data_IF_607541141760
#
_entry.id   IF_607541141760
#
_cell.length_a   1.000
_cell.length_b   1.000
_cell.length_c   1.000
_cell.angle_alpha   90.00
_cell.angle_beta   90.00
_cell.angle_gamma   90.00
#
_symmetry.space_group_name_H-M   'P 1'
#
loop_
_entity.id
_entity.type
_entity.pdbx_description
1 polymer ?
#
# COMPACT_ATOMS: atom_id res chain seq x y z
N UNK A 1 2.19 15.64 -59.77
CA UNK A 1 1.30 16.68 -59.16
C UNK A 1 0.25 16.20 -58.49
N UNK A 2 0.47 15.00 -57.39
CA UNK A 2 -0.48 13.79 -56.95
C UNK A 2 -0.39 13.64 -55.48
N UNK A 3 0.79 13.88 -55.03
CA UNK A 3 1.28 13.92 -53.50
C UNK A 3 0.46 15.22 -52.87
N UNK A 4 -0.02 16.16 -52.85
CA UNK A 4 -0.06 17.29 -52.32
C UNK A 4 -1.40 17.36 -51.37
N UNK A 5 -2.46 16.30 -52.28
CA UNK A 5 -3.63 15.76 -51.60
C UNK A 5 -3.78 15.03 -50.27
N UNK A 6 -2.87 14.24 -50.33
CA UNK A 6 -2.91 12.98 -49.20
C UNK A 6 -1.78 13.71 -48.09
N UNK A 7 -0.91 14.60 -47.66
CA UNK A 7 -0.72 15.06 -46.96
C UNK A 7 -1.39 16.15 -46.29
N UNK A 8 -2.01 16.95 -46.17
CA UNK A 8 -3.40 17.53 -45.12
C UNK A 8 -3.69 16.08 -44.72
N UNK A 9 -4.29 15.32 -45.12
CA UNK A 9 -5.02 14.34 -44.65
C UNK A 9 -4.12 13.36 -43.49
N UNK A 10 -2.74 13.23 -44.34
CA UNK A 10 -2.07 12.14 -43.16
C UNK A 10 -1.84 13.52 -42.31
N UNK A 11 -1.56 14.70 -42.11
CA UNK A 11 -0.95 15.41 -41.02
C UNK A 11 -2.46 15.64 -39.83
N UNK A 12 -3.70 15.78 -40.13
CA UNK A 12 -4.85 15.51 -39.74
C UNK A 12 -4.85 13.90 -39.25
N UNK A 13 -4.56 13.15 -39.14
CA UNK A 13 -4.76 11.69 -38.93
C UNK A 13 -3.68 11.57 -37.87
N UNK A 14 -2.14 12.09 -37.94
CA UNK A 14 -1.08 12.22 -37.42
C UNK A 14 -1.65 12.60 -35.92
N UNK A 15 -2.20 14.51 -35.79
CA UNK A 15 -3.03 14.76 -34.68
C UNK A 15 -3.51 14.59 -34.09
N UNK A 16 -4.55 13.66 -34.62
CA UNK A 16 -5.28 12.73 -33.74
C UNK A 16 -4.80 11.68 -32.94
N UNK A 17 -3.84 10.91 -33.81
CA UNK A 17 -2.91 10.09 -32.97
C UNK A 17 -2.58 10.40 -32.00
N UNK A 18 -1.80 11.41 -32.14
CA UNK A 18 -0.44 11.92 -30.93
C UNK A 18 -1.21 13.16 -29.46
N UNK A 19 -2.64 13.16 -30.01
CA UNK A 19 -3.84 13.73 -28.85
C UNK A 19 -4.45 12.60 -28.35
N UNK A 20 -4.48 11.55 -29.30
CA UNK A 20 -4.69 9.89 -28.30
C UNK A 20 -4.12 9.63 -27.70
N UNK A 21 -2.12 9.46 -28.03
CA UNK A 21 -1.64 9.02 -27.00
C UNK A 21 -0.97 9.79 -25.72
N UNK A 22 -1.39 11.36 -25.85
CA UNK A 22 -1.07 12.20 -24.54
C UNK A 22 -2.29 12.37 -23.50
N UNK A 23 -3.88 11.56 -24.23
CA UNK A 23 -4.88 11.34 -23.55
C UNK A 23 -4.85 10.16 -22.54
N UNK A 24 -3.93 9.15 -23.06
CA UNK A 24 -3.37 8.21 -22.50
C UNK A 24 -2.47 7.80 -21.39
N UNK A 25 -1.88 9.37 -21.30
CA UNK A 25 -1.28 9.36 -19.37
C UNK A 25 -2.88 8.96 -19.27
N UNK A 26 -3.88 7.93 -19.11
CA UNK A 26 -4.20 7.51 -18.08
C UNK A 26 -3.26 7.34 -16.85
N UNK A 27 -3.34 8.12 -16.10
CA UNK A 27 -2.69 8.39 -14.66
C UNK A 27 -2.73 7.09 -14.10
N UNK A 28 -1.60 5.69 -14.63
CA UNK A 28 -1.09 4.80 -13.68
C UNK A 28 -0.91 5.87 -12.92
N UNK A 29 -1.05 6.64 -11.68
CA UNK A 29 -0.27 6.90 -10.49
C UNK A 29 0.49 5.70 -10.01
N UNK A 30 2.00 5.75 -10.75
CA UNK A 30 2.52 5.44 -9.41
C UNK A 30 2.74 5.63 -7.88
N UNK A 31 1.33 5.01 -7.49
CA UNK A 31 0.16 5.47 -6.32
C UNK A 31 2.09 4.50 -5.50
N UNK A 32 2.62 5.43 -4.56
CA UNK A 32 3.59 5.16 -3.64
C UNK A 32 4.03 3.72 -3.56
N UNK A 33 4.12 2.96 -4.26
CA UNK A 33 4.30 1.45 -4.39
C UNK A 33 5.97 1.27 -4.32
N UNK A 34 7.00 2.25 -4.66
CA UNK A 34 8.18 2.03 -4.42
C UNK A 34 9.05 2.42 -3.38
N UNK A 35 7.80 4.01 -2.50
CA UNK A 35 8.23 4.16 -1.35
C UNK A 35 7.86 2.92 0.53
N UNK A 36 7.10 2.36 -0.67
CA UNK A 36 6.04 1.22 0.50
C UNK A 36 6.81 -0.02 0.33
N UNK A 37 7.36 -0.35 -0.83
CA UNK A 37 8.08 -1.35 -1.04
C UNK A 37 9.77 -0.94 -0.08
N UNK A 38 10.28 0.03 -0.15
CA UNK A 38 11.83 0.44 0.45
C UNK A 38 11.03 0.45 1.74
N UNK A 39 10.12 1.02 2.62
CA UNK A 39 9.58 1.03 3.80
C UNK A 39 9.47 0.10 4.65
N UNK A 40 8.65 -0.99 3.51
CA UNK A 40 8.87 -2.67 3.81
C UNK A 40 10.26 -3.07 3.80
N UNK A 41 11.08 -2.56 3.20
CA UNK A 41 12.65 -3.59 2.78
C UNK A 41 13.23 -3.07 4.10
N UNK A 42 13.40 -1.42 4.43
CA UNK A 42 14.00 -0.74 5.39
C UNK A 42 13.62 -0.73 6.58
N UNK A 43 12.11 -1.18 6.88
CA UNK A 43 11.50 -1.15 8.39
C UNK A 43 11.08 -2.19 8.89
N UNK A 44 11.09 -3.56 8.08
CA UNK A 44 10.89 -4.24 8.30
C UNK A 44 10.75 -5.20 9.67
N UNK A 45 11.85 -5.03 10.32
CA UNK A 45 11.91 -5.24 12.15
C UNK A 45 10.52 -4.34 13.00
N UNK A 46 10.45 -3.05 12.21
CA UNK A 46 10.03 -2.38 13.12
C UNK A 46 8.36 -2.01 12.95
N UNK A 47 8.22 -2.42 11.51
CA UNK A 47 6.52 -2.72 11.45
C UNK A 47 5.90 -4.17 11.21
N UNK A 48 7.19 -5.57 11.79
CA UNK A 48 6.56 -6.78 11.55
C UNK A 48 5.10 -6.92 12.67
N UNK A 49 4.31 -7.76 12.55
CA UNK A 49 3.22 -8.27 13.00
C UNK A 49 3.70 -8.82 14.33
N UNK A 50 5.27 -9.45 14.05
CA UNK A 50 4.97 -10.56 15.12
C UNK A 50 5.66 -10.29 16.51
N UNK A 51 6.90 -9.55 16.59
CA UNK A 51 7.27 -8.88 17.69
C UNK A 51 6.87 -8.00 18.39
N UNK A 52 7.33 -7.26 19.39
CA UNK A 52 7.01 -6.15 20.07
C UNK A 52 6.99 -4.66 18.86
N UNK A 53 6.63 -3.68 19.25
CA UNK A 53 7.52 -2.88 18.89
C UNK A 53 8.59 -2.33 19.08
N UNK A 54 9.81 -1.69 18.01
CA UNK A 54 10.82 -1.50 18.32
C UNK A 54 11.25 0.33 17.58
N UNK A 55 11.78 0.78 17.95
CA UNK A 55 11.56 2.26 17.91
C UNK A 55 12.88 2.18 16.40
N UNK A 56 12.16 3.01 14.98
CA UNK A 56 13.01 2.82 13.80
C UNK A 56 14.72 3.69 14.05
N UNK A 57 15.08 2.91 13.45
CA UNK A 57 16.65 3.10 13.15
C UNK A 57 16.95 4.52 12.13
N UNK A 58 18.52 4.97 11.88
CA UNK A 58 18.38 5.84 10.89
C UNK A 58 18.12 5.46 9.63
N UNK A 59 18.25 4.58 8.80
CA UNK A 59 18.11 3.96 7.08
C UNK A 59 16.15 3.88 7.15
N UNK A 60 15.63 3.40 8.38
CA UNK A 60 14.33 2.76 7.74
C UNK A 60 13.91 4.86 8.49
N UNK A 61 14.20 5.34 9.12
CA UNK A 61 13.81 7.40 9.12
C UNK A 61 13.92 7.77 7.84
N UNK A 62 14.83 7.49 7.37
CA UNK A 62 15.39 8.43 6.08
C UNK A 62 14.30 7.71 4.36
N UNK A 63 14.03 6.68 4.54
CA UNK A 63 13.10 6.71 3.67
C UNK A 63 11.64 6.76 3.86
N UNK A 64 11.54 6.75 5.58
CA UNK A 64 10.00 7.25 5.75
C UNK A 64 9.60 8.67 5.74
N UNK A 65 10.74 10.00 5.82
CA UNK A 65 10.84 11.16 5.72
C UNK A 65 10.13 11.19 4.41
N UNK A 66 11.08 10.71 3.44
CA UNK A 66 11.08 10.85 1.62
C UNK A 66 10.16 10.42 0.99
N UNK A 67 8.95 9.46 1.92
CA UNK A 67 7.48 8.73 1.30
C UNK A 67 6.74 9.64 1.83
N UNK A 68 5.44 9.77 0.92
CA UNK A 68 4.22 9.64 1.27
C UNK A 68 3.58 8.96 2.29
N UNK A 69 3.85 9.56 3.32
CA UNK A 69 3.11 8.24 4.23
C UNK A 69 1.90 8.11 4.14
N UNK A 70 0.66 9.21 3.53
CA UNK A 70 -0.92 9.12 3.23
C UNK A 70 -0.78 8.15 2.51
N UNK A 71 -0.05 8.27 1.01
CA UNK A 71 -0.24 7.10 0.14
C UNK A 71 0.13 5.51 0.55
N UNK A 72 1.21 5.69 1.48
CA UNK A 72 1.90 4.46 1.88
C UNK A 72 0.66 3.68 2.32
N UNK A 73 0.11 4.42 3.53
CA UNK A 73 -1.02 3.70 4.48
C UNK A 73 -2.02 3.88 4.39
N UNK A 74 -2.40 4.07 2.63
CA UNK A 74 -4.17 3.59 1.52
C UNK A 74 -3.75 2.78 1.03
N UNK A 75 -2.40 2.24 0.45
CA UNK A 75 -1.62 1.35 -0.55
C UNK A 75 -1.85 0.08 0.09
N UNK A 76 -1.66 -0.10 1.27
CA UNK A 76 -1.31 -1.19 2.31
C UNK A 76 -2.82 -2.17 1.72
N UNK A 77 -1.79 -3.21 1.51
CA UNK A 77 -3.10 -4.46 1.36
C UNK A 77 -3.48 -5.35 2.27
N UNK A 78 -4.81 -5.58 2.49
CA UNK A 78 -4.84 -6.38 3.38
C UNK A 78 -4.12 -8.40 2.94
N UNK A 79 -2.79 -8.43 2.16
CA UNK A 79 -2.19 -9.71 1.94
C UNK A 79 -1.07 -9.03 2.96
N UNK A 80 -0.55 -7.93 2.65
CA UNK A 80 0.60 -7.66 3.47
C UNK A 80 0.44 -7.16 4.95
N UNK A 81 -0.42 -7.08 5.34
CA UNK A 81 -1.14 -6.86 6.77
C UNK A 81 -0.92 -8.28 7.82
N UNK A 82 -1.17 -9.50 6.84
CA UNK A 82 -0.51 -10.81 7.20
C UNK A 82 0.53 -10.57 7.90
N UNK A 83 1.93 -9.75 7.38
CA UNK A 83 3.22 -9.73 7.59
C UNK A 83 3.38 -8.09 8.47
N UNK A 84 2.70 -7.05 8.14
CA UNK A 84 2.88 -5.78 8.43
C UNK A 84 1.59 -5.31 9.26
N UNK A 85 2.20 -4.88 10.81
CA UNK A 85 1.45 -3.76 11.58
C UNK A 85 1.52 -2.96 11.01
N UNK A 86 0.09 -2.53 10.58
CA UNK A 86 -0.58 -0.82 9.87
C UNK A 86 -0.64 0.28 11.21
N UNK A 87 -0.56 -0.78 12.49
CA UNK A 87 -0.20 0.30 13.63
C UNK A 87 0.98 0.44 14.03
N UNK A 88 1.83 -0.47 13.71
CA UNK A 88 3.06 0.12 13.60
C UNK A 88 3.86 0.70 12.91
N UNK A 89 3.24 0.92 11.60
CA UNK A 89 3.91 1.73 10.26
C UNK A 89 3.25 2.99 10.70
N UNK A 90 2.06 3.30 11.40
CA UNK A 90 1.86 4.73 11.73
C UNK A 90 2.35 5.50 12.94
N UNK A 91 3.13 4.27 14.06
CA UNK A 91 4.36 4.65 15.40
C UNK A 91 5.53 4.90 13.72
N UNK A 92 5.84 4.25 12.90
CA UNK A 92 7.35 4.58 12.27
C UNK A 92 6.85 5.90 11.70
N UNK A 93 6.10 6.31 11.26
CA UNK A 93 5.65 7.42 10.37
C UNK A 93 5.84 8.69 11.36
N UNK A 94 5.25 8.58 12.28
CA UNK A 94 5.41 9.54 13.76
C UNK A 94 6.87 9.81 14.12
N UNK A 95 7.37 8.52 15.02
CA UNK A 95 8.90 8.33 15.42
C UNK A 95 9.18 8.56 14.59
N UNK A 96 9.69 8.86 13.00
CA UNK A 96 10.76 9.19 11.74
C UNK A 96 10.09 10.66 11.97
N UNK A 97 9.43 11.26 12.25
CA UNK A 97 9.19 13.12 12.13
C UNK A 97 7.82 13.40 10.43
N UNK A 98 7.64 11.97 10.01
CA UNK A 98 6.47 11.96 9.24
C UNK A 98 4.90 11.72 9.50
N UNK A 99 4.14 11.97 10.55
CA UNK A 99 3.04 11.57 11.01
C UNK A 99 2.62 11.59 9.92
N UNK A 100 1.65 10.35 9.59
CA UNK A 100 0.42 10.27 9.06
C UNK A 100 -0.55 11.20 9.64
N UNK A 101 -0.99 12.61 9.13
CA UNK A 101 -1.82 13.11 9.68
C UNK A 101 -3.53 12.55 10.82
N UNK A 102 -3.70 13.26 11.93
CA UNK A 102 -5.02 12.53 12.37
C UNK A 102 -6.55 12.53 11.45
N UNK A 103 -6.60 11.59 11.88
CA UNK A 103 -8.45 11.34 11.04
C UNK A 103 -7.65 10.48 9.40
N UNK A 104 -6.70 10.41 9.29
CA UNK A 104 -6.40 9.52 7.82
C UNK A 104 -6.52 7.97 7.82
N UNK A 105 -6.56 7.39 7.30
CA UNK A 105 -6.68 5.76 7.61
C UNK A 105 -5.23 5.08 6.58
N UNK A 106 -4.78 4.32 8.18
CA UNK A 106 -3.69 3.48 7.46
C UNK A 106 -3.90 2.07 7.70
N UNK A 107 -3.82 1.48 6.38
CA UNK A 107 -4.45 0.00 6.40
C UNK A 107 -5.66 -0.42 6.62
N UNK A 108 -6.05 -1.18 6.55
CA UNK A 108 -7.41 -1.82 7.11
C UNK A 108 -7.32 -2.24 8.35
N UNK A 109 -8.50 -1.98 9.03
CA UNK A 109 -8.79 -2.48 10.41
C UNK A 109 -9.38 -3.97 10.20
N UNK A 110 -8.63 -5.12 9.24
CA UNK A 110 -8.46 -6.14 9.27
C UNK A 110 -7.34 -6.97 10.60
N UNK A 111 -7.87 -7.04 11.79
CA UNK A 111 -7.14 -7.70 12.52
C UNK A 111 -7.58 -8.94 12.17
N UNK A 112 -6.37 -9.30 11.29
CA UNK A 112 -6.30 -11.21 11.27
C UNK A 112 -6.24 -11.80 13.18
N UNK A 113 -7.20 -11.60 13.40
CA UNK A 113 -8.48 -12.81 14.14
C UNK A 113 -7.51 -13.91 13.92
N UNK A 114 -5.97 -14.45 14.53
CA UNK A 114 -5.64 -15.60 14.40
C UNK A 114 -6.52 -16.51 15.80
N UNK A 115 -7.77 -16.45 15.16
CA UNK A 115 -8.54 -18.10 15.95
C UNK A 115 -7.42 -18.85 15.35
N UNK A 116 -6.37 -19.31 16.04
CA UNK A 116 -6.07 -20.41 16.01
C UNK A 116 -7.24 -21.54 16.22
N UNK A 117 -7.91 -21.74 15.39
CA UNK A 117 -8.99 -22.73 15.79
C UNK A 117 -8.28 -24.01 16.94
N UNK A 118 -7.61 -23.59 17.96
CA UNK A 118 -7.27 -24.31 18.50
C UNK A 118 -8.57 -25.05 19.66
N UNK A 119 -9.30 -24.10 19.70
CA UNK A 119 -10.34 -24.56 20.56
C UNK A 119 -11.44 -25.50 19.90
N UNK A 120 -11.15 -26.86 19.46
CA UNK A 120 -12.34 -27.73 19.24
C UNK A 120 -12.64 -28.14 18.16
N UNK A 121 -11.61 -28.74 17.36
CA UNK A 121 -12.29 -29.53 15.95
C UNK A 121 -11.98 -31.17 15.99
N UNK A 122 -12.79 -31.70 16.65
CA UNK A 122 -12.48 -33.20 17.23
C UNK A 122 -12.06 -34.06 16.76
N UNK A 123 -11.41 -34.08 15.24
CA UNK A 123 -11.36 -34.86 14.19
C UNK A 123 -10.59 -35.17 12.75
N UNK A 124 -9.26 -34.28 12.96
CA UNK A 124 -8.69 -33.70 11.69
C UNK A 124 -7.19 -33.81 11.89
N UNK A 125 -6.92 -34.77 11.56
CA UNK A 125 -5.46 -35.44 11.31
C UNK A 125 -4.93 -34.49 10.26
N UNK A 126 -4.30 -33.15 10.39
CA UNK A 126 -3.71 -32.14 9.49
C UNK A 126 -3.55 -30.98 9.78
N UNK A 127 -2.40 -29.62 10.09
CA UNK A 127 -2.68 -28.36 10.00
C UNK A 127 -2.67 -27.89 9.13
N UNK A 128 -4.24 -27.82 8.57
CA UNK A 128 -4.18 -26.76 7.00
C UNK A 128 -4.29 -25.23 7.37
N UNK A 129 -3.56 -24.68 7.66
CA UNK A 129 -3.57 -22.82 7.55
C UNK A 129 -4.16 -22.35 6.52
N UNK A 130 -5.81 -21.97 7.04
CA UNK A 130 -6.61 -21.55 6.10
C UNK A 130 -6.62 -20.15 6.19
N UNK A 131 -6.39 -19.40 5.84
CA UNK A 131 -6.09 -17.70 6.39
C UNK A 131 -7.68 -17.39 6.19
N UNK A 132 -8.61 -17.24 7.04
CA UNK A 132 -9.72 -16.94 6.72
C UNK A 132 -9.64 -14.93 6.12
N UNK A 133 -10.49 -14.37 5.16
CA UNK A 133 -10.06 -13.32 4.45
C UNK A 133 -11.37 -12.84 5.69
N UNK A 134 -11.49 -11.75 6.15
CA UNK A 134 -11.76 -10.81 7.05
C UNK A 134 -12.81 -10.20 5.97
N UNK A 135 -14.42 -10.77 6.60
CA UNK A 135 -15.48 -10.17 5.79
C UNK A 135 -15.67 -9.14 6.14
N UNK A 136 -15.34 -8.34 7.08
CA UNK A 136 -15.75 -6.44 7.05
C UNK A 136 -14.21 -5.95 7.55
N UNK A 137 -13.78 -5.37 6.86
CA UNK A 137 -12.67 -4.05 7.00
C UNK A 137 -13.53 -3.21 7.46
N UNK A 138 -13.40 -2.83 8.74
CA UNK A 138 -13.80 -1.45 9.01
C UNK A 138 -13.12 -0.25 8.86
N UNK A 139 -13.52 0.52 8.42
CA UNK A 139 -12.91 1.95 7.93
C UNK A 139 -13.12 2.89 9.33
N UNK A 140 -11.75 3.01 10.15
CA UNK A 140 -11.75 3.65 11.04
C UNK A 140 -10.09 4.37 10.83
N UNK A 141 -10.36 5.65 11.23
CA UNK A 141 -9.04 6.91 11.03
C UNK A 141 -8.25 6.38 12.14
N UNK A 142 -6.86 6.77 12.25
CA UNK A 142 -6.15 6.61 13.26
C UNK A 142 -5.91 8.13 14.03
N UNK A 143 -5.94 7.96 15.41
CA UNK A 143 -6.19 9.44 16.00
C UNK A 143 -6.76 9.13 17.68
N UNK A 144 -6.20 8.95 18.12
CA UNK A 144 -6.00 9.47 19.96
C UNK A 144 -4.93 9.74 20.73
N UNK A 145 -5.06 11.04 21.18
CA UNK A 145 -5.01 12.28 21.86
C UNK A 145 -3.48 11.83 22.46
#
# INVERSE_FOLDING_TARGET
MGTIKLVPQIMLFALVFTNIIATHQAWGEKECYGEKESIKHKCKENISIIDDYVRPGQECCHVVKESDMICVCRILSIEEESTISAVKLFYVARDCGNPVPVGKKCGSKCLIILTLDYYNTPNAKGASIRVHRCKRCKEESWGGE
#
